data_IF_683300740597
#
_entry.id   IF_683300740597
#
_cell.length_a   1.000
_cell.length_b   1.000
_cell.length_c   1.000
_cell.angle_alpha   90.00
_cell.angle_beta   90.00
_cell.angle_gamma   90.00
#
_symmetry.space_group_name_H-M   'P 1'
#
loop_
_entity.id
_entity.type
_entity.pdbx_description
1 polymer ?
#
# COMPACT_ATOMS: atom_id res chain seq x y z
N UNK A 1 -36.97 31.70 67.30
CA UNK A 1 -37.06 30.21 66.59
C UNK A 1 -36.90 30.54 64.84
N UNK A 2 -37.54 31.60 64.46
CA UNK A 2 -37.44 31.89 62.85
C UNK A 2 -35.84 32.08 62.72
N UNK A 3 -35.04 32.76 62.76
CA UNK A 3 -33.67 32.88 62.98
C UNK A 3 -32.95 31.59 62.75
N UNK A 4 -33.20 30.99 63.33
CA UNK A 4 -32.80 29.48 63.78
C UNK A 4 -32.79 28.39 62.12
N UNK A 5 -34.05 28.64 61.89
CA UNK A 5 -34.48 27.61 61.06
C UNK A 5 -33.79 28.43 59.47
N UNK A 6 -33.52 29.65 59.87
CA UNK A 6 -32.71 30.16 58.26
C UNK A 6 -31.45 30.69 58.03
N UNK A 7 -30.84 29.72 59.54
CA UNK A 7 -28.96 29.51 59.58
C UNK A 7 -29.45 27.83 58.98
N UNK A 8 -30.13 26.94 59.64
CA UNK A 8 -29.98 25.89 59.00
C UNK A 8 -30.37 25.67 57.71
N UNK A 9 -31.11 26.59 57.26
CA UNK A 9 -31.01 26.60 55.79
C UNK A 9 -30.32 27.12 54.64
N UNK A 10 -29.36 27.92 55.07
CA UNK A 10 -28.45 28.78 55.00
C UNK A 10 -27.17 27.30 55.15
N UNK A 11 -27.09 26.90 55.95
CA UNK A 11 -26.04 25.74 55.86
C UNK A 11 -26.43 24.46 55.10
N UNK A 12 -28.03 23.63 55.18
CA UNK A 12 -28.26 23.13 53.76
C UNK A 12 -27.97 23.76 52.57
N UNK A 13 -27.94 24.92 52.07
CA UNK A 13 -27.70 25.64 51.26
C UNK A 13 -26.43 25.70 50.71
N UNK A 14 -25.23 25.77 51.53
CA UNK A 14 -24.01 26.09 51.56
C UNK A 14 -23.39 24.81 50.92
N UNK A 15 -23.72 23.66 51.47
CA UNK A 15 -23.85 22.29 51.37
C UNK A 15 -23.91 21.15 50.47
N UNK A 16 -25.18 21.93 49.64
CA UNK A 16 -25.73 21.44 48.41
C UNK A 16 -24.51 21.94 47.76
N UNK A 17 -24.61 23.20 47.75
CA UNK A 17 -23.56 24.19 46.69
C UNK A 17 -22.02 23.38 46.47
N UNK A 18 -21.42 22.68 47.64
CA UNK A 18 -19.70 22.55 47.82
C UNK A 18 -20.14 20.98 47.49
N UNK A 19 -21.51 20.14 47.04
CA UNK A 19 -21.34 18.95 46.99
C UNK A 19 -21.51 18.94 45.17
N UNK A 20 -22.40 20.03 45.07
CA UNK A 20 -22.39 20.27 43.08
C UNK A 20 -21.11 20.86 42.74
N UNK A 21 -20.34 21.63 43.74
CA UNK A 21 -18.93 21.69 43.14
C UNK A 21 -17.92 19.96 43.08
N UNK A 22 -18.04 19.72 44.03
CA UNK A 22 -17.02 18.64 43.78
C UNK A 22 -17.62 17.63 42.88
N UNK A 23 -18.69 17.63 42.63
CA UNK A 23 -18.97 16.86 41.80
C UNK A 23 -18.98 16.76 39.80
N UNK A 24 -19.29 18.30 39.99
CA UNK A 24 -18.65 18.69 38.75
C UNK A 24 -16.46 18.89 38.02
N UNK A 25 -16.11 19.06 39.64
CA UNK A 25 -14.58 19.18 39.63
C UNK A 25 -14.32 17.06 39.01
N UNK A 26 -15.06 16.40 40.17
CA UNK A 26 -14.92 15.08 39.95
C UNK A 26 -15.01 14.69 38.19
N UNK A 27 -16.47 15.31 37.69
CA UNK A 27 -16.63 15.33 35.89
C UNK A 27 -15.83 15.95 34.91
N UNK A 28 -15.26 17.06 35.52
CA UNK A 28 -14.44 17.95 34.73
C UNK A 28 -12.64 16.98 34.95
N UNK A 29 -12.17 16.29 36.05
CA UNK A 29 -10.97 15.68 35.78
C UNK A 29 -10.87 14.80 35.36
N UNK A 30 -12.29 13.68 34.92
CA UNK A 30 -12.30 12.20 34.60
C UNK A 30 -12.91 12.96 32.86
N UNK A 31 -13.24 14.04 32.82
CA UNK A 31 -12.98 14.59 31.09
C UNK A 31 -11.73 15.10 30.43
N UNK A 32 -11.11 15.68 31.28
CA UNK A 32 -9.94 16.34 31.15
C UNK A 32 -8.95 14.48 30.83
N UNK A 33 -8.63 13.64 31.93
CA UNK A 33 -8.23 12.91 31.99
C UNK A 33 -8.23 11.74 30.42
N UNK A 34 -9.97 11.60 29.98
CA UNK A 34 -9.85 10.91 28.98
C UNK A 34 -9.53 11.84 27.68
N UNK A 35 -9.22 13.01 27.81
CA UNK A 35 -9.24 13.74 26.52
C UNK A 35 -7.27 13.79 26.24
N UNK A 36 -6.81 13.69 27.29
CA UNK A 36 -5.13 13.50 27.57
C UNK A 36 -5.21 12.06 27.29
N UNK A 37 -5.93 10.97 27.30
CA UNK A 37 -5.27 10.23 26.83
C UNK A 37 -5.98 9.87 25.65
N UNK A 38 -6.41 9.91 24.71
CA UNK A 38 -6.69 9.76 23.28
C UNK A 38 -5.67 10.95 22.82
N UNK A 39 -5.52 12.08 23.00
CA UNK A 39 -4.52 12.67 22.68
C UNK A 39 -2.79 12.25 22.59
N UNK A 40 -2.62 11.58 23.78
CA UNK A 40 -1.31 10.49 23.65
C UNK A 40 -1.67 9.03 22.91
N UNK A 41 -2.64 8.61 22.78
CA UNK A 41 -3.18 7.89 22.09
C UNK A 41 -2.81 7.90 20.27
N UNK A 42 -3.29 9.17 20.01
CA UNK A 42 -2.77 9.76 19.18
C UNK A 42 -1.71 9.93 18.09
N UNK A 43 -0.31 10.45 19.50
CA UNK A 43 0.76 10.97 19.37
C UNK A 43 1.42 9.67 18.88
N UNK A 44 0.86 7.97 19.87
CA UNK A 44 1.80 6.99 20.12
C UNK A 44 1.59 6.69 18.16
N UNK A 45 0.20 6.34 17.97
CA UNK A 45 -0.39 6.08 17.04
C UNK A 45 0.30 6.70 15.50
N UNK A 46 0.57 8.01 15.67
CA UNK A 46 1.77 9.03 14.40
C UNK A 46 2.83 8.16 15.02
N UNK A 47 3.28 8.31 15.49
CA UNK A 47 5.24 8.18 15.62
C UNK A 47 5.24 6.50 15.52
N UNK A 48 4.58 5.72 15.38
CA UNK A 48 4.66 4.47 15.22
C UNK A 48 4.56 4.28 13.89
N UNK A 49 3.29 5.19 13.03
CA UNK A 49 3.36 5.03 11.51
C UNK A 49 4.67 5.41 11.14
N UNK A 50 4.89 6.44 11.13
CA UNK A 50 6.27 7.11 11.40
C UNK A 50 7.41 6.15 11.30
N UNK A 51 7.67 5.44 12.22
CA UNK A 51 8.78 4.39 12.14
C UNK A 51 8.12 2.94 11.11
N UNK A 52 7.19 2.78 10.77
CA UNK A 52 6.97 2.10 10.51
C UNK A 52 7.32 2.31 8.57
N UNK A 53 6.74 3.86 8.42
CA UNK A 53 7.38 3.87 6.81
C UNK A 53 8.75 4.16 6.64
N UNK A 54 9.41 4.74 7.68
CA UNK A 54 11.24 4.66 7.48
C UNK A 54 11.26 3.47 7.36
N UNK A 55 11.05 2.46 8.00
CA UNK A 55 11.35 0.90 7.97
C UNK A 55 11.18 0.51 6.67
N UNK A 56 10.14 0.80 6.00
CA UNK A 56 9.76 0.02 4.91
C UNK A 56 10.09 0.47 3.60
N UNK A 57 10.76 2.38 3.73
CA UNK A 57 11.45 2.75 2.76
C UNK A 57 13.18 2.46 3.04
N UNK A 58 13.28 2.31 4.01
CA UNK A 58 14.76 1.34 3.62
C UNK A 58 14.80 0.31 3.53
N UNK A 59 13.23 -0.86 3.80
CA UNK A 59 13.78 -2.57 3.01
C UNK A 59 13.60 -2.05 1.70
N UNK A 60 12.64 -1.07 0.96
CA UNK A 60 12.46 -0.81 -0.43
C UNK A 60 13.65 -0.51 -1.14
N UNK A 61 14.36 0.31 -0.04
CA UNK A 61 16.18 0.54 -0.43
C UNK A 61 17.05 -0.20 -1.00
N UNK A 62 16.88 -1.29 0.23
CA UNK A 62 17.69 -2.42 0.29
C UNK A 62 17.44 -3.50 -0.77
N UNK A 63 16.16 -3.66 -0.91
CA UNK A 63 15.70 -4.67 -2.03
C UNK A 63 16.20 -4.03 -3.65
N UNK A 64 15.81 -3.01 -3.70
CA UNK A 64 16.25 -2.32 -4.60
C UNK A 64 17.80 -2.41 -5.20
N UNK A 65 18.25 -2.23 -4.22
CA UNK A 65 19.70 -2.45 -4.63
C UNK A 65 20.39 -3.45 -4.57
N UNK A 66 19.97 -4.28 -3.87
CA UNK A 66 20.22 -6.18 -4.03
C UNK A 66 19.86 -6.32 -5.58
N UNK A 67 18.24 -6.00 -5.77
CA UNK A 67 17.67 -6.50 -6.98
C UNK A 67 18.84 -5.55 -8.13
N UNK A 68 18.99 -4.76 -7.79
CA UNK A 68 20.33 -3.98 -9.04
C UNK A 68 21.59 -4.86 -9.24
N UNK A 69 21.80 -5.72 -8.15
CA UNK A 69 22.79 -6.27 -8.17
C UNK A 69 22.86 -7.88 -8.75
N UNK A 70 21.62 -7.96 -8.54
CA UNK A 70 20.92 -9.92 -9.08
C UNK A 70 20.98 -9.26 -10.58
N UNK A 71 20.70 -8.50 -11.42
CA UNK A 71 20.48 -7.75 -12.72
C UNK A 71 21.81 -7.59 -12.92
N UNK A 72 22.79 -6.84 -12.57
CA UNK A 72 24.36 -6.70 -12.79
C UNK A 72 25.07 -8.59 -13.11
N UNK A 73 24.79 -8.88 -12.01
CA UNK A 73 25.05 -10.71 -12.22
C UNK A 73 24.65 -11.59 -13.37
N UNK A 74 23.21 -11.38 -13.60
CA UNK A 74 23.13 -12.14 -15.08
C UNK A 74 23.37 -11.20 -16.23
N UNK A 75 24.11 -10.75 -16.37
CA UNK A 75 24.74 -9.61 -17.75
C UNK A 75 26.30 -10.86 -18.20
N UNK A 76 26.46 -11.59 -17.06
CA UNK A 76 27.93 -12.25 -17.84
C UNK A 76 28.05 -13.51 -18.49
N UNK A 77 26.53 -13.99 -19.02
CA UNK A 77 26.55 -14.98 -19.76
C UNK A 77 25.25 -14.76 -20.73
N UNK A 78 24.87 -13.98 -21.76
CA UNK A 78 24.65 -13.97 -22.60
C UNK A 78 24.84 -12.92 -23.81
N UNK A 79 26.14 -13.02 -24.38
CA UNK A 79 26.52 -12.29 -26.30
C UNK A 79 25.34 -12.31 -26.61
N UNK A 80 24.09 -11.15 -26.70
CA UNK A 80 23.13 -10.51 -27.48
C UNK A 80 23.33 -9.07 -27.65
N UNK A 81 23.73 -8.65 -28.90
CA UNK A 81 23.65 -6.92 -28.87
C UNK A 81 22.28 -6.69 -29.50
N UNK A 82 22.00 -5.35 -28.35
CA UNK A 82 21.50 -4.04 -28.78
C UNK A 82 22.26 -3.04 -27.97
N UNK A 83 22.54 -2.02 -29.07
CA UNK A 83 23.11 -0.91 -28.63
C UNK A 83 21.85 0.01 -28.82
N UNK A 84 21.64 0.99 -27.76
CA UNK A 84 21.26 2.50 -27.45
C UNK A 84 21.93 3.15 -26.61
N UNK A 85 22.71 3.96 -26.63
CA UNK A 85 23.62 4.67 -26.28
C UNK A 85 23.52 6.04 -24.99
N UNK A 86 24.52 5.69 -24.44
CA UNK A 86 25.08 7.23 -23.69
C UNK A 86 23.71 7.88 -22.56
N UNK A 87 24.62 7.95 -21.67
CA UNK A 87 24.56 8.47 -19.93
C UNK A 87 24.74 9.49 -19.87
N UNK A 88 24.81 10.28 -18.53
CA UNK A 88 25.11 11.49 -17.35
C UNK A 88 24.60 13.03 -17.99
N UNK A 89 23.76 13.51 -16.89
CA UNK A 89 24.34 14.32 -15.96
C UNK A 89 24.03 14.34 -14.57
N UNK A 90 24.88 14.06 -13.64
CA UNK A 90 24.87 13.95 -12.09
C UNK A 90 25.17 15.25 -11.73
N UNK A 91 24.38 15.50 -10.46
CA UNK A 91 24.56 16.56 -9.29
C UNK A 91 24.39 18.22 -9.75
N UNK A 92 23.43 18.81 -9.14
CA UNK A 92 22.97 19.04 -7.97
C UNK A 92 21.99 19.89 -7.79
N UNK A 93 21.39 20.37 -6.65
CA UNK A 93 21.06 21.59 -6.00
C UNK A 93 19.59 21.08 -5.11
N UNK A 94 19.72 20.81 -3.96
CA UNK A 94 18.43 21.22 -3.07
C UNK A 94 18.31 22.70 -2.66
N UNK A 95 17.04 22.83 -3.04
CA UNK A 95 16.06 24.46 -1.91
C UNK A 95 14.78 24.90 -2.94
N UNK A 96 14.08 24.02 -2.46
CA UNK A 96 13.18 25.33 -2.30
C UNK A 96 12.50 26.02 -3.41
N UNK A 97 11.11 25.42 -3.54
CA UNK A 97 9.79 25.99 -4.31
C UNK A 97 8.48 25.33 -3.98
N UNK A 98 7.89 25.69 -3.39
CA UNK A 98 6.32 25.29 -3.83
C UNK A 98 5.52 26.08 -4.80
N UNK A 99 4.83 25.55 -5.00
CA UNK A 99 3.54 25.67 -6.02
C UNK A 99 3.45 26.24 -7.38
N UNK A 100 2.55 25.58 -8.09
CA UNK A 100 2.28 25.98 -9.55
C UNK A 100 2.34 25.23 -10.47
N UNK A 101 1.55 24.38 -10.78
CA UNK A 101 0.67 24.18 -11.91
C UNK A 101 -0.32 22.64 -11.50
N UNK A 102 -1.24 23.32 -11.34
CA UNK A 102 -2.37 22.85 -11.88
C UNK A 102 -2.57 23.18 -13.53
N UNK A 103 -2.47 22.38 -14.38
CA UNK A 103 -3.71 21.85 -15.70
C UNK A 103 -2.15 20.93 -16.56
N UNK A 104 -3.36 20.30 -16.96
CA UNK A 104 -3.25 18.94 -18.27
C UNK A 104 -2.68 18.25 -18.01
N UNK A 105 -3.42 16.87 -17.77
CA UNK A 105 -3.56 16.55 -19.06
C UNK A 105 -3.93 14.70 -18.32
N UNK A 106 -5.66 15.13 -17.89
CA UNK A 106 -6.69 14.19 -18.57
C UNK A 106 -6.18 13.25 -20.10
N UNK A 107 -4.88 12.44 -19.41
CA UNK A 107 -4.69 11.46 -20.52
C UNK A 107 -4.67 9.59 -19.45
N UNK A 108 -5.81 9.18 -19.75
CA UNK A 108 -6.14 8.44 -19.10
C UNK A 108 -5.26 7.38 -18.92
N UNK A 109 -4.33 7.95 -17.49
CA UNK A 109 -3.54 6.61 -16.75
C UNK A 109 -4.71 5.54 -17.11
N UNK A 110 -4.14 4.55 -18.17
CA UNK A 110 -4.91 3.11 -17.88
C UNK A 110 -3.81 2.70 -16.50
N UNK A 111 -4.23 2.17 -15.90
CA UNK A 111 -3.53 1.88 -14.38
C UNK A 111 -3.13 0.86 -15.33
N UNK A 112 -2.04 0.41 -14.99
CA UNK A 112 -0.65 -0.29 -16.09
C UNK A 112 -2.01 -2.18 -15.55
N UNK A 113 -2.51 -2.15 -16.87
CA UNK A 113 -3.39 -3.57 -16.73
C UNK A 113 -2.19 -4.48 -17.74
N UNK A 114 -0.81 -4.04 -17.67
CA UNK A 114 0.47 -5.00 -18.05
C UNK A 114 1.01 -6.17 -17.02
N UNK A 115 -0.29 -6.60 -16.59
CA UNK A 115 0.06 -7.52 -15.78
C UNK A 115 -0.07 -9.10 -16.41
N UNK A 116 -1.37 -9.04 -16.97
CA UNK A 116 -2.17 -10.24 -17.28
C UNK A 116 -2.33 -10.57 -18.59
N UNK A 117 -2.10 -9.81 -19.63
CA UNK A 117 -2.92 -10.26 -20.81
C UNK A 117 -2.11 -11.07 -21.89
N UNK A 118 -2.80 -11.99 -22.70
CA UNK A 118 -2.75 -13.03 -23.35
C UNK A 118 -1.29 -12.57 -24.41
N UNK A 119 -0.41 -13.77 -24.38
CA UNK A 119 0.99 -12.63 -25.20
C UNK A 119 0.71 -12.84 -26.56
N UNK A 120 -0.27 -13.99 -26.91
CA UNK A 120 -0.81 -14.11 -28.31
C UNK A 120 -1.89 -13.00 -28.92
N UNK A 121 -2.95 -13.17 -28.20
CA UNK A 121 -4.17 -11.75 -28.77
C UNK A 121 -4.01 -10.58 -28.20
N UNK A 122 -3.00 -10.06 -27.07
CA UNK A 122 -3.18 -9.52 -25.89
C UNK A 122 -4.34 -8.62 -25.72
N UNK A 123 -5.42 -9.25 -25.73
CA UNK A 123 -6.69 -8.50 -25.71
C UNK A 123 -7.65 -9.28 -24.37
N UNK A 124 -7.69 -10.77 -24.18
CA UNK A 124 -8.01 -11.20 -22.76
C UNK A 124 -6.87 -11.52 -21.90
N UNK A 125 -7.78 -11.94 -20.71
CA UNK A 125 -6.76 -11.80 -19.06
C UNK A 125 -6.25 -13.54 -19.82
N UNK A 126 -4.85 -13.79 -19.33
CA UNK A 126 -4.89 -14.85 -18.96
C UNK A 126 -5.16 -15.57 -17.88
N UNK A 127 -5.53 -16.93 -18.34
CA UNK A 127 -6.43 -17.98 -17.66
C UNK A 127 -6.06 -19.33 -17.50
N UNK A 128 -4.43 -19.88 -18.32
CA UNK A 128 -4.24 -20.88 -18.52
C UNK A 128 -2.29 -21.22 -18.01
N UNK A 129 -2.72 -22.40 -17.18
CA UNK A 129 -1.53 -22.20 -16.43
C UNK A 129 -0.64 -23.84 -16.76
N UNK A 130 0.42 -23.95 -17.68
CA UNK A 130 1.61 -24.84 -17.84
C UNK A 130 2.10 -25.71 -16.89
N UNK A 131 2.28 -26.92 -16.68
CA UNK A 131 3.06 -27.89 -16.41
C UNK A 131 4.37 -28.02 -16.82
N UNK A 132 5.29 -28.47 -16.73
CA UNK A 132 6.02 -28.16 -15.10
C UNK A 132 6.36 -26.43 -14.73
N UNK A 133 6.30 -26.05 -15.71
CA UNK A 133 6.76 -24.69 -15.69
C UNK A 133 5.95 -23.01 -15.31
N UNK A 134 4.75 -23.73 -14.63
CA UNK A 134 4.06 -22.89 -14.10
C UNK A 134 3.64 -21.46 -14.75
N UNK A 135 3.94 -21.31 -15.80
CA UNK A 135 3.72 -19.59 -16.72
C UNK A 135 2.40 -19.53 -16.74
N UNK A 136 1.46 -18.86 -17.29
CA UNK A 136 0.38 -18.52 -17.12
C UNK A 136 0.43 -17.14 -18.50
N UNK A 137 0.13 -17.44 -19.45
CA UNK A 137 0.57 -16.77 -20.73
C UNK A 137 -0.11 -16.64 -21.77
N UNK A 138 -1.29 -17.65 -21.53
CA UNK A 138 -2.67 -17.56 -22.75
C UNK A 138 -4.06 -17.32 -22.23
N UNK A 139 -4.71 -17.02 -22.76
CA UNK A 139 -6.42 -16.55 -22.46
C UNK A 139 -7.13 -18.36 -22.68
N UNK A 140 -7.93 -18.62 -22.74
CA UNK A 140 -8.63 -19.73 -23.13
C UNK A 140 -8.98 -19.86 -24.31
N UNK A 141 -9.23 -19.19 -25.24
CA UNK A 141 -9.01 -19.13 -26.55
C UNK A 141 -7.68 -18.99 -27.81
N UNK A 142 -6.99 -18.11 -26.86
CA UNK A 142 -5.58 -19.13 -27.19
C UNK A 142 -5.26 -20.04 -26.74
N UNK A 143 -5.34 -20.54 -26.06
CA UNK A 143 -4.70 -22.32 -25.43
C UNK A 143 -5.38 -22.97 -26.35
N UNK A 144 -6.84 -22.90 -26.85
CA UNK A 144 -7.29 -24.39 -27.85
C UNK A 144 -6.40 -24.38 -29.15
N UNK A 145 -6.63 -23.18 -30.03
CA UNK A 145 -5.42 -23.16 -30.50
C UNK A 145 -4.02 -23.27 -31.14
N UNK A 146 -3.31 -22.95 -29.43
CA UNK A 146 -2.32 -23.68 -29.06
C UNK A 146 -1.92 -25.11 -28.76
N UNK A 147 -3.47 -25.45 -28.34
CA UNK A 147 -3.02 -27.11 -28.12
C UNK A 147 -2.98 -28.16 -29.17
N UNK A 148 -3.77 -27.30 -30.09
CA UNK A 148 -3.76 -28.28 -32.16
C UNK A 148 -2.45 -28.14 -32.58
N UNK A 149 -1.28 -27.40 -31.88
CA UNK A 149 -0.03 -27.31 -32.80
C UNK A 149 0.77 -28.89 -31.98
N UNK A 150 1.60 -28.82 -33.15
CA UNK A 150 2.43 -30.53 -33.10
C UNK A 150 3.39 -29.70 -31.93
N UNK A 151 3.88 -28.58 -31.63
CA UNK A 151 4.64 -28.56 -30.61
C UNK A 151 3.99 -28.17 -28.95
N UNK A 152 3.84 -28.81 -28.53
CA UNK A 152 2.71 -28.71 -26.87
C UNK A 152 4.34 -27.58 -26.23
N UNK A 153 5.07 -26.54 -25.97
CA UNK A 153 6.03 -25.89 -25.80
C UNK A 153 5.64 -24.79 -24.80
N UNK A 154 5.72 -24.48 -24.01
CA UNK A 154 5.56 -22.80 -23.31
C UNK A 154 6.51 -21.88 -24.07
N UNK A 155 5.22 -20.95 -24.41
CA UNK A 155 5.67 -20.09 -25.08
C UNK A 155 6.55 -18.55 -24.79
N UNK A 156 7.31 -18.94 -23.50
CA UNK A 156 7.88 -18.08 -22.35
C UNK A 156 9.18 -19.16 -22.60
N UNK A 157 9.10 -19.66 -21.86
CA UNK A 157 10.36 -20.81 -21.78
C UNK A 157 10.88 -22.24 -22.42
N UNK A 158 10.00 -22.49 -23.35
CA UNK A 158 9.92 -23.38 -24.45
C UNK A 158 10.00 -24.87 -23.17
N UNK A 159 9.83 -24.93 -22.49
CA UNK A 159 9.73 -26.23 -21.50
C UNK A 159 8.17 -26.87 -22.54
N UNK A 160 8.46 -27.81 -22.13
CA UNK A 160 7.26 -29.16 -22.65
C UNK A 160 6.13 -29.00 -21.65
N UNK A 161 5.28 -28.96 -22.45
CA UNK A 161 3.67 -28.67 -21.64
C UNK A 161 2.84 -30.23 -21.39
N UNK A 162 2.87 -30.21 -20.20
CA UNK A 162 2.27 -31.88 -19.91
C UNK A 162 0.85 -31.78 -19.36
N UNK A 163 0.72 -30.31 -18.80
CA UNK A 163 -0.91 -30.14 -18.13
C UNK A 163 -0.85 -28.78 -18.55
N UNK A 164 -2.55 -28.73 -18.55
CA UNK A 164 -3.03 -27.41 -18.74
C UNK A 164 -4.01 -27.28 -17.74
N UNK A 165 -3.53 -25.84 -16.46
CA UNK A 165 -4.60 -25.86 -15.77
C UNK A 165 -5.90 -24.40 -15.85
N UNK A 166 -7.09 -24.38 -16.38
CA UNK A 166 -7.63 -23.78 -16.18
C UNK A 166 -8.22 -23.07 -14.97
N UNK A 167 -7.75 -21.13 -14.71
CA UNK A 167 -7.29 -20.71 -13.17
C UNK A 167 -8.73 -19.47 -13.98
N UNK A 168 -9.29 -19.29 -12.52
CA UNK A 168 -10.06 -18.37 -12.20
C UNK A 168 -10.02 -17.38 -11.43
N UNK A 169 -9.62 -15.89 -11.67
CA UNK A 169 -9.65 -15.01 -11.11
C UNK A 169 -10.02 -15.04 -9.70
N UNK A 170 -9.80 -14.52 -8.75
CA UNK A 170 -11.30 -13.88 -7.62
C UNK A 170 -11.25 -12.54 -8.23
N UNK A 171 -12.44 -12.07 -8.96
CA UNK A 171 -12.81 -11.00 -9.39
C UNK A 171 -12.97 -9.88 -7.91
N UNK A 172 -11.87 -8.99 -7.66
CA UNK A 172 -12.08 -7.79 -6.78
C UNK A 172 -12.91 -7.00 -6.98
#
# INVERSE_FOLDING_TARGET
IKWKHELEAKEKAISQVEEERRAKEGTQVNITRRQEALRRKIEIDFQRHKDDIQRLEEEYLRLKASSRSTQLNCSSTTQSTCDVDMAKKVKESHKKATNELDKTQESSCRENKCGRECVFCMREEVSIVFLPCAHQVLCVGCNEAHEKQPKKRCPSCDTGIEQRIRVYGVSS
#
